data_IF_110353859623
#
_entry.id   IF_110353859623
#
_cell.length_a   1.000
_cell.length_b   1.000
_cell.length_c   1.000
_cell.angle_alpha   90.00
_cell.angle_beta   90.00
_cell.angle_gamma   90.00
#
_symmetry.space_group_name_H-M   'P 1'
#
loop_
_entity.id
_entity.type
_entity.pdbx_description
1 polymer ?
#
# COMPACT_ATOMS: atom_id res chain seq x y z
N UNK A 1 -8.12 -8.43 -19.74
CA UNK A 1 -7.79 -9.58 -19.42
C UNK A 1 -7.60 -10.20 -17.67
N UNK A 2 -8.63 -10.82 -16.97
CA UNK A 2 -8.17 -11.39 -15.71
C UNK A 2 -7.96 -12.69 -15.83
N UNK A 3 -7.73 -13.53 -14.66
CA UNK A 3 -7.70 -14.88 -14.49
C UNK A 3 -9.19 -15.19 -14.00
N UNK A 4 -9.67 -16.28 -14.65
CA UNK A 4 -10.82 -17.16 -14.32
C UNK A 4 -10.94 -18.48 -13.88
N UNK A 5 -11.24 -18.85 -13.26
CA UNK A 5 -11.78 -19.90 -12.68
C UNK A 5 -13.19 -20.45 -13.46
N UNK A 6 -13.03 -21.53 -13.82
CA UNK A 6 -13.90 -22.44 -14.62
C UNK A 6 -14.49 -23.68 -13.90
N UNK A 7 -15.79 -23.24 -13.59
CA UNK A 7 -16.70 -24.67 -12.94
C UNK A 7 -17.55 -25.74 -14.02
N UNK A 8 -17.13 -26.58 -13.06
CA UNK A 8 -18.56 -28.06 -13.31
C UNK A 8 -19.93 -27.36 -12.95
N UNK A 9 -20.98 -28.25 -13.40
CA UNK A 9 -22.49 -28.54 -12.07
C UNK A 9 -22.00 -28.27 -10.73
N UNK A 10 -21.45 -28.77 -10.10
CA UNK A 10 -20.81 -29.42 -9.55
C UNK A 10 -20.09 -28.32 -8.45
N UNK A 11 -20.25 -27.12 -9.07
CA UNK A 11 -19.20 -25.76 -8.51
C UNK A 11 -18.20 -26.68 -8.49
N UNK A 12 -17.41 -27.27 -8.89
CA UNK A 12 -15.42 -27.93 -8.98
C UNK A 12 -15.02 -26.79 -10.10
N UNK A 13 -13.72 -27.03 -9.62
CA UNK A 13 -12.57 -26.00 -10.82
C UNK A 13 -12.47 -27.24 -12.08
N UNK A 14 -12.88 -27.09 -12.96
CA UNK A 14 -12.76 -27.60 -14.03
C UNK A 14 -10.93 -26.78 -14.72
N UNK A 15 -11.00 -25.86 -14.73
CA UNK A 15 -9.82 -25.11 -15.58
C UNK A 15 -9.78 -23.94 -14.70
N UNK A 16 -8.06 -23.10 -15.19
CA UNK A 16 -8.10 -21.58 -15.00
C UNK A 16 -7.71 -20.83 -16.49
N UNK A 17 -8.05 -19.67 -16.92
CA UNK A 17 -7.77 -19.01 -18.47
C UNK A 17 -7.84 -18.11 -17.94
N UNK A 18 -7.03 -17.07 -18.82
CA UNK A 18 -6.44 -15.87 -19.12
C UNK A 18 -7.36 -15.07 -20.16
N UNK A 19 -8.97 -14.34 -20.04
CA UNK A 19 -9.48 -14.20 -20.69
C UNK A 19 -10.05 -13.05 -20.79
N UNK A 20 -11.17 -12.08 -21.37
CA UNK A 20 -11.81 -10.90 -20.96
C UNK A 20 -13.21 -11.40 -20.79
N UNK A 21 -13.42 -10.60 -19.70
CA UNK A 21 -15.18 -11.23 -19.27
C UNK A 21 -15.95 -11.60 -20.41
N UNK A 22 -16.20 -10.47 -21.57
CA UNK A 22 -16.70 -11.06 -22.69
C UNK A 22 -16.60 -12.37 -23.35
N UNK A 23 -15.52 -12.91 -23.30
CA UNK A 23 -15.17 -14.29 -23.59
C UNK A 23 -15.75 -15.41 -22.54
N UNK A 24 -15.42 -15.05 -21.47
CA UNK A 24 -16.06 -15.91 -20.44
C UNK A 24 -17.90 -16.00 -20.30
N UNK A 25 -17.74 -14.78 -20.33
CA UNK A 25 -19.71 -15.24 -19.94
C UNK A 25 -20.15 -15.22 -21.25
N UNK A 26 -19.48 -15.55 -22.56
CA UNK A 26 -19.86 -15.79 -23.57
C UNK A 26 -19.71 -17.72 -23.97
N UNK A 27 -19.11 -18.17 -23.16
CA UNK A 27 -18.38 -19.52 -23.05
C UNK A 27 -18.90 -20.50 -22.12
N UNK A 28 -18.91 -19.25 -20.73
CA UNK A 28 -19.00 -19.86 -19.42
C UNK A 28 -20.13 -19.67 -18.49
N UNK A 29 -21.03 -18.68 -19.12
CA UNK A 29 -21.93 -18.06 -18.86
C UNK A 29 -22.55 -18.78 -16.86
N UNK A 30 -22.35 -18.00 -16.34
CA UNK A 30 -22.78 -18.57 -15.08
C UNK A 30 -22.13 -19.82 -14.32
N UNK A 31 -20.91 -20.58 -14.51
CA UNK A 31 -19.56 -21.26 -14.49
C UNK A 31 -18.41 -20.62 -14.40
N UNK A 32 -18.10 -19.43 -14.23
CA UNK A 32 -17.06 -19.36 -14.08
C UNK A 32 -16.55 -18.31 -12.54
N UNK A 33 -15.79 -18.08 -11.74
CA UNK A 33 -15.42 -17.28 -10.78
C UNK A 33 -14.10 -16.59 -11.37
N UNK A 34 -13.86 -14.86 -10.95
CA UNK A 34 -13.14 -14.36 -11.30
C UNK A 34 -11.84 -14.27 -10.13
N UNK A 35 -10.92 -14.49 -10.43
CA UNK A 35 -9.76 -14.64 -9.70
C UNK A 35 -9.26 -13.11 -9.30
N UNK A 36 -10.10 -12.52 -8.37
CA UNK A 36 -9.31 -11.18 -7.50
C UNK A 36 -8.34 -11.64 -7.32
N UNK A 37 -6.90 -11.05 -7.83
CA UNK A 37 -5.51 -10.97 -6.79
C UNK A 37 -5.59 -10.93 -5.90
N UNK A 38 -5.75 -11.76 -4.72
CA UNK A 38 -5.22 -11.37 -3.71
C UNK A 38 -4.11 -10.46 -3.01
N UNK A 39 -4.05 -9.41 -3.38
CA UNK A 39 -3.23 -8.37 -3.53
C UNK A 39 -2.73 -7.99 -2.14
N UNK A 40 -1.29 -9.17 -2.25
CA UNK A 40 -0.87 -9.66 -1.05
C UNK A 40 -0.86 -8.29 -0.04
N UNK A 41 -1.71 -7.97 0.92
CA UNK A 41 -1.72 -7.08 2.12
C UNK A 41 -0.26 -6.59 2.38
N UNK A 42 0.23 -5.28 2.12
CA UNK A 42 1.70 -4.89 2.60
C UNK A 42 1.27 -4.97 3.78
N UNK A 43 2.46 -5.59 4.67
CA UNK A 43 2.34 -5.90 6.11
C UNK A 43 2.66 -3.76 6.57
N UNK A 44 1.58 -3.82 7.89
CA UNK A 44 1.46 -2.24 8.02
C UNK A 44 2.71 -2.07 8.54
N UNK A 45 4.23 -2.56 8.97
CA UNK A 45 4.62 -2.32 9.55
C UNK A 45 6.07 -1.84 8.10
N UNK A 46 5.80 -2.28 7.07
CA UNK A 46 6.41 -1.60 5.90
C UNK A 46 5.28 -0.28 5.13
N UNK A 47 4.29 -0.41 5.15
CA UNK A 47 3.56 0.62 4.79
C UNK A 47 3.89 1.82 5.67
N UNK A 48 3.92 1.72 6.73
CA UNK A 48 4.52 2.50 7.61
C UNK A 48 5.73 3.20 7.56
N UNK A 49 6.82 2.52 7.34
CA UNK A 49 8.47 2.94 6.73
C UNK A 49 8.20 3.70 5.66
N UNK A 50 7.69 3.31 4.40
CA UNK A 50 7.24 4.01 3.14
C UNK A 50 6.56 5.39 3.38
N UNK A 51 5.94 5.55 4.34
CA UNK A 51 5.01 6.80 4.64
C UNK A 51 6.11 7.49 5.21
N UNK A 52 6.95 7.11 6.14
CA UNK A 52 8.36 7.48 7.16
C UNK A 52 9.49 8.32 5.96
N UNK A 53 9.33 7.05 4.94
CA UNK A 53 10.61 7.21 3.78
C UNK A 53 9.82 8.93 2.98
N UNK A 54 8.79 9.19 2.36
CA UNK A 54 7.94 9.82 1.66
C UNK A 54 7.97 11.14 2.23
N UNK A 55 7.79 11.21 3.79
CA UNK A 55 7.82 12.52 4.69
C UNK A 55 8.96 12.82 4.95
N UNK A 56 9.84 12.16 4.98
CA UNK A 56 11.06 12.56 4.97
C UNK A 56 12.26 13.21 3.34
N UNK A 57 11.17 12.61 2.35
CA UNK A 57 11.87 12.79 1.22
C UNK A 57 10.97 14.29 1.17
N UNK A 58 9.93 14.69 1.27
CA UNK A 58 9.06 15.75 1.24
C UNK A 58 9.55 17.06 2.24
N UNK A 59 9.96 16.70 3.19
CA UNK A 59 10.78 17.84 4.34
C UNK A 59 12.13 17.84 4.11
N UNK A 60 13.07 17.11 2.93
CA UNK A 60 14.18 17.43 2.85
C UNK A 60 14.46 19.32 2.31
N UNK A 61 13.33 19.90 1.70
CA UNK A 61 14.27 21.11 1.28
C UNK A 61 14.58 21.84 2.34
N UNK A 62 14.24 21.62 3.36
CA UNK A 62 14.13 22.46 4.85
C UNK A 62 15.32 22.48 5.26
N UNK A 63 15.98 21.47 5.34
CA UNK A 63 17.13 20.92 5.69
C UNK A 63 18.20 22.00 5.84
N UNK A 64 18.51 22.86 4.25
CA UNK A 64 19.23 23.97 4.11
C UNK A 64 18.93 25.31 4.32
N UNK A 65 17.65 25.55 4.23
CA UNK A 65 17.08 26.72 4.73
C UNK A 65 17.33 27.37 6.26
N UNK A 66 18.34 27.71 6.68
CA UNK A 66 18.53 27.65 8.51
C UNK A 66 18.02 29.02 8.72
N UNK A 67 17.39 30.28 7.73
CA UNK A 67 16.90 31.28 8.00
C UNK A 67 15.52 31.08 8.29
N UNK A 68 14.87 30.14 7.65
CA UNK A 68 13.57 29.23 7.71
C UNK A 68 12.59 29.96 9.45
N UNK A 69 11.64 30.17 9.39
CA UNK A 69 10.94 31.05 10.53
C UNK A 69 10.57 29.19 11.33
N UNK A 70 10.16 28.40 10.37
CA UNK A 70 9.77 26.92 10.54
C UNK A 70 10.50 25.90 10.38
N UNK A 71 12.35 25.90 10.13
CA UNK A 71 13.39 25.69 9.88
C UNK A 71 13.48 24.59 11.37
N UNK A 72 13.10 24.92 12.79
CA UNK A 72 13.49 24.07 13.69
C UNK A 72 12.52 23.21 13.87
N UNK A 73 10.76 23.40 13.73
CA UNK A 73 10.13 22.90 13.93
C UNK A 73 10.14 21.95 13.16
N UNK A 74 10.65 21.70 11.72
CA UNK A 74 11.14 20.58 11.40
C UNK A 74 12.04 19.82 11.08
N UNK A 75 13.26 20.46 11.81
CA UNK A 75 14.31 19.92 12.36
C UNK A 75 13.91 18.93 12.96
N UNK A 76 13.17 19.38 14.47
CA UNK A 76 12.69 18.31 15.14
C UNK A 76 11.32 17.15 14.76
N UNK A 77 10.59 17.32 13.82
CA UNK A 77 10.07 16.46 13.29
C UNK A 77 10.45 15.79 12.59
N UNK A 78 11.57 15.92 11.51
CA UNK A 78 12.29 14.86 11.02
C UNK A 78 13.35 14.19 11.88
N UNK A 79 13.81 14.55 13.10
CA UNK A 79 14.58 14.00 13.99
C UNK A 79 13.40 12.87 14.50
N UNK A 80 12.37 12.90 14.97
CA UNK A 80 11.32 12.19 15.35
C UNK A 80 10.94 11.43 14.53
N UNK A 81 11.07 11.73 13.49
CA UNK A 81 10.53 10.88 11.88
C UNK A 81 11.60 9.12 12.03
N UNK A 82 13.06 10.18 12.09
CA UNK A 82 14.14 8.98 11.75
C UNK A 82 14.28 8.19 13.29
N UNK A 83 13.38 8.31 14.58
CA UNK A 83 13.71 7.59 15.83
C UNK A 83 12.40 7.08 15.77
N UNK A 84 11.50 6.90 14.99
CA UNK A 84 10.22 6.45 15.36
C UNK A 84 10.06 4.93 14.73
N UNK A 85 10.30 4.27 14.38
CA UNK A 85 10.57 2.84 13.71
C UNK A 85 11.22 2.18 14.99
N UNK A 86 11.45 2.62 16.06
CA UNK A 86 12.84 2.42 17.36
C UNK A 86 12.15 2.29 18.42
N UNK A 87 10.46 3.43 18.25
CA UNK A 87 9.89 3.65 19.49
C UNK A 87 8.75 2.38 19.39
N UNK A 88 7.99 2.22 20.49
CA UNK A 88 6.75 1.54 21.08
C UNK A 88 5.18 2.10 20.32
N UNK A 89 5.63 3.47 19.79
CA UNK A 89 5.02 3.88 18.75
C UNK A 89 4.24 3.22 17.54
N UNK A 90 5.52 2.69 16.72
CA UNK A 90 5.45 2.13 15.68
C UNK A 90 4.98 1.06 15.57
N UNK A 91 3.99 0.93 14.68
CA UNK A 91 3.33 1.39 13.39
C UNK A 91 2.70 2.39 13.68
N UNK A 92 1.76 2.78 14.76
CA UNK A 92 0.48 2.61 14.98
C UNK A 92 0.37 4.22 14.78
N UNK A 93 1.21 5.34 15.41
CA UNK A 93 0.97 6.60 15.83
C UNK A 93 2.22 7.31 15.48
N UNK A 94 1.60 8.22 14.08
CA UNK A 94 2.84 9.43 13.56
C UNK A 94 3.00 9.75 14.23
N UNK A 95 4.53 10.62 14.17
CA UNK A 95 5.15 11.66 14.03
C UNK A 95 4.28 13.15 13.65
N UNK A 96 3.63 13.88 14.02
CA UNK A 96 3.30 15.20 13.65
C UNK A 96 4.44 16.47 13.65
N UNK A 97 4.35 16.88 12.66
CA UNK A 97 4.76 18.43 12.45
C UNK A 97 4.64 19.68 13.99
N UNK A 98 4.83 19.95 14.85
CA UNK A 98 5.05 20.75 15.72
C UNK A 98 4.14 22.06 14.87
N UNK A 99 3.54 22.94 15.46
CA UNK A 99 3.00 24.01 15.11
C UNK A 99 3.61 25.14 15.54
#
# INVERSE_FOLDING_TARGET
MTTYIIKNESNEEINRILADKEFVEANYAGRYEEVVPAGNPVPVEVAARLWRNEELEATDFIVPLTDHPQHAAYMTYRAALRDWPSTENFPETLPRLGS
#
